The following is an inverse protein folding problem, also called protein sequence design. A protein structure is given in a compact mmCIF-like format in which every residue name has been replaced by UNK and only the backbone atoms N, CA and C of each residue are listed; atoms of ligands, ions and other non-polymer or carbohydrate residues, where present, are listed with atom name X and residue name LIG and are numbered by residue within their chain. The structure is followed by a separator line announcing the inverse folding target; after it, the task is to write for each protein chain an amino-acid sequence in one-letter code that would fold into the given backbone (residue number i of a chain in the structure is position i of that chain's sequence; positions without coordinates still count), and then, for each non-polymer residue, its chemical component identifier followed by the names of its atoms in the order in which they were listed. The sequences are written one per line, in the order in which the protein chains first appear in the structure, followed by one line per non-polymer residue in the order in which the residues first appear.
data_IF_780457903322
#
_entry.id   IF_780457903322
#
_cell.length_a   1.000
_cell.length_b   1.000
_cell.length_c   1.000
_cell.angle_alpha   90.00
_cell.angle_beta   90.00
_cell.angle_gamma   90.00
#
_symmetry.space_group_name_H-M   'P 1'
#
loop_
_entity.id
_entity.type
_entity.pdbx_description
1 polymer ?
#
# COMPACT_ATOMS: atom_id res chain seq x y z
N UNK A 1 -0.83 -7.69 42.27
CA UNK A 1 0.28 -7.02 41.77
C UNK A 1 0.84 -8.24 40.34
N UNK A 2 0.18 -9.23 40.16
CA UNK A 2 0.38 -10.00 38.62
C UNK A 2 -0.94 -9.79 37.87
N UNK A 3 -2.04 -9.46 38.12
CA UNK A 3 -3.24 -9.08 37.28
C UNK A 3 -3.27 -7.76 36.95
N UNK A 4 -2.30 -6.79 37.17
CA UNK A 4 -1.95 -5.32 36.65
C UNK A 4 -0.71 -5.62 35.10
N UNK A 5 -0.33 -6.58 35.67
CA UNK A 5 1.23 -6.96 34.56
C UNK A 5 0.44 -7.09 33.46
N UNK A 6 -0.28 -8.80 34.07
CA UNK A 6 -0.99 -8.92 32.42
C UNK A 6 -2.19 -8.13 31.75
N UNK A 7 -2.58 -7.23 32.75
CA UNK A 7 -3.53 -6.27 31.95
C UNK A 7 -2.48 -5.52 30.94
N UNK A 8 -1.71 -4.43 31.28
CA UNK A 8 -0.56 -3.87 31.11
C UNK A 8 -0.18 -4.08 29.99
N UNK A 9 0.51 -5.51 30.08
CA UNK A 9 0.98 -6.89 28.79
C UNK A 9 -0.25 -6.47 27.54
N UNK A 10 -1.27 -6.89 27.64
CA UNK A 10 -2.48 -7.18 27.22
C UNK A 10 -2.90 -5.49 26.22
N UNK A 11 -2.46 -4.43 27.01
CA UNK A 11 -2.96 -3.23 26.63
C UNK A 11 -1.37 -2.74 25.32
N UNK A 12 0.06 -3.19 25.67
CA UNK A 12 0.77 -3.14 24.82
C UNK A 12 0.54 -4.17 23.58
N UNK A 13 0.00 -5.50 23.62
CA UNK A 13 -0.07 -6.30 22.76
C UNK A 13 -1.27 -5.70 21.91
N UNK A 14 -2.44 -5.27 22.07
CA UNK A 14 -3.62 -4.20 21.61
C UNK A 14 -2.96 -2.95 20.80
N UNK A 15 -2.42 -2.39 21.60
CA UNK A 15 -1.39 -1.15 21.02
C UNK A 15 -0.60 -1.86 19.89
N UNK A 16 -0.25 -2.48 19.71
CA UNK A 16 0.89 -3.29 18.77
C UNK A 16 -0.05 -3.34 17.38
N UNK A 17 -1.24 -4.06 17.62
CA UNK A 17 -2.52 -4.31 16.47
C UNK A 17 -3.10 -2.77 16.23
N UNK A 18 -2.52 -2.01 16.82
CA UNK A 18 -3.52 -0.70 16.52
C UNK A 18 -2.66 0.28 15.17
N UNK A 19 -1.09 -0.64 15.14
CA UNK A 19 -0.23 0.06 13.86
C UNK A 19 -1.10 -0.06 12.51
N UNK A 20 -2.08 0.38 12.27
CA UNK A 20 -2.67 0.65 10.50
C UNK A 20 -1.36 1.82 10.16
N UNK A 21 -0.42 1.91 10.63
CA UNK A 21 0.03 2.88 9.55
C UNK A 21 0.79 2.64 8.01
N UNK A 22 0.38 3.42 7.16
CA UNK A 22 0.46 2.95 6.17
C UNK A 22 2.22 2.06 5.76
N UNK A 23 1.77 1.50 4.96
CA UNK A 23 3.45 0.42 3.98
C UNK A 23 3.96 1.69 3.32
N UNK A 24 5.59 1.81 3.69
CA UNK A 24 6.28 2.92 2.90
C UNK A 24 6.83 2.21 1.83
N UNK A 25 6.48 2.63 0.62
CA UNK A 25 7.10 2.10 -0.72
C UNK A 25 7.72 3.26 -1.23
N UNK A 26 8.58 4.10 -2.14
CA UNK A 26 9.46 4.02 -3.00
C UNK A 26 7.70 5.15 -4.27
N UNK A 27 8.36 3.35 -4.93
CA UNK A 27 6.82 3.32 -5.72
C UNK A 27 6.10 2.05 -6.23
N UNK A 28 5.29 2.09 -6.47
CA UNK A 28 4.75 1.19 -7.07
C UNK A 28 4.38 0.38 -8.54
N UNK A 29 5.06 -0.08 -9.07
CA UNK A 29 5.03 -0.45 -10.89
C UNK A 29 4.33 -1.47 -11.27
N UNK A 30 3.05 -1.10 -12.00
CA UNK A 30 2.43 -2.05 -12.80
C UNK A 30 3.13 -2.29 -14.42
N UNK A 31 3.75 -3.05 -14.67
CA UNK A 31 4.83 -3.45 -15.90
C UNK A 31 3.96 -3.75 -16.66
N UNK A 32 4.41 -3.69 -18.30
CA UNK A 32 3.80 -3.88 -19.36
C UNK A 32 3.46 -5.57 -19.46
N UNK A 33 3.71 -6.27 -18.77
CA UNK A 33 3.39 -7.82 -18.79
C UNK A 33 2.20 -7.52 -17.54
N UNK A 34 2.38 -7.04 -17.01
CA UNK A 34 1.22 -7.17 -15.52
C UNK A 34 1.82 -7.28 -14.50
N UNK A 35 2.88 -7.89 -14.34
CA UNK A 35 4.15 -7.71 -12.76
C UNK A 35 4.13 -6.53 -12.39
N UNK A 36 3.93 -6.82 -10.56
CA UNK A 36 3.95 -5.31 -10.00
C UNK A 36 5.29 -5.51 -9.48
N UNK A 37 6.28 -4.42 -9.15
CA UNK A 37 7.38 -4.24 -8.58
C UNK A 37 7.07 -2.71 -7.19
N UNK A 38 7.74 -3.22 -6.68
CA UNK A 38 8.72 -4.24 -6.02
C UNK A 38 7.34 -5.50 -5.77
N UNK A 39 8.04 -7.11 -5.71
CA UNK A 39 7.20 -7.84 -5.69
C UNK A 39 6.62 -8.53 -4.41
N UNK A 40 6.87 -7.79 -3.31
CA UNK A 40 6.26 -7.73 -1.99
C UNK A 40 5.22 -6.28 -1.98
N UNK A 41 5.56 -5.43 -2.23
CA UNK A 41 4.20 -4.61 -2.84
C UNK A 41 2.92 -4.95 -2.08
N UNK A 42 1.64 -4.26 -1.31
CA UNK A 42 1.06 -4.47 -0.63
C UNK A 42 0.02 -4.32 -1.92
N UNK A 43 -0.01 -5.08 -2.93
CA UNK A 43 -0.98 -5.47 -4.02
C UNK A 43 -1.37 -6.56 -4.46
N UNK A 44 -2.45 -6.94 -4.55
CA UNK A 44 -2.74 -8.07 -4.77
C UNK A 44 -3.47 -8.15 -6.83
N UNK A 45 -2.38 -8.79 -7.52
CA UNK A 45 -3.43 -9.20 -8.55
C UNK A 45 -4.40 -9.92 -9.10
N UNK A 46 -5.22 -9.95 -9.80
CA UNK A 46 -6.35 -10.82 -10.08
C UNK A 46 -6.81 -10.31 -11.96
N UNK A 47 -6.22 -10.90 -13.05
CA UNK A 47 -6.08 -10.23 -13.80
C UNK A 47 -5.88 -8.99 -14.84
N UNK A 48 -6.82 -8.23 -14.97
CA UNK A 48 -6.39 -7.15 -14.64
C UNK A 48 -6.79 -5.91 -13.64
N UNK A 49 -6.92 -6.61 -12.49
CA UNK A 49 -7.38 -5.88 -11.39
C UNK A 49 -6.15 -5.91 -10.40
N UNK A 50 -5.96 -4.98 -9.85
CA UNK A 50 -4.56 -4.32 -8.79
C UNK A 50 -5.27 -4.16 -7.57
N UNK A 51 -5.71 -4.83 -6.62
CA UNK A 51 -6.16 -4.47 -5.50
C UNK A 51 -5.24 -4.24 -4.39
N UNK A 52 -5.36 -3.04 -3.86
CA UNK A 52 -4.43 -2.66 -2.40
C UNK A 52 -5.10 -4.05 -1.94
N UNK A 53 -3.75 -4.59 -0.82
CA UNK A 53 -4.15 -4.94 0.69
C UNK A 53 -4.04 -4.50 1.63
N UNK A 54 -2.91 -3.37 1.49
CA UNK A 54 -3.07 -2.38 2.89
C UNK A 54 -3.10 -1.11 2.62
N UNK A 55 -3.16 0.11 3.46
CA UNK A 55 -2.98 1.34 3.21
C UNK A 55 -1.35 1.90 2.49
N UNK A 56 -0.94 2.44 1.28
CA UNK A 56 0.46 2.65 1.04
C UNK A 56 0.69 4.45 1.53
N UNK A 57 1.93 4.47 1.58
CA UNK A 57 2.45 5.67 1.41
C UNK A 57 3.65 5.79 0.90
N UNK A 58 3.50 6.53 -0.04
CA UNK A 58 4.21 6.26 -1.56
C UNK A 58 4.64 7.93 -1.88
N UNK A 59 6.21 7.83 -2.46
CA UNK A 59 6.95 9.14 -2.77
C UNK A 59 6.27 9.20 -4.08
N UNK A 60 6.52 8.37 -5.30
CA UNK A 60 5.92 8.22 -6.43
C UNK A 60 4.33 8.09 -6.81
N UNK A 61 3.79 7.49 -6.02
CA UNK A 61 2.41 6.58 -6.38
C UNK A 61 2.72 5.28 -7.06
N UNK A 62 1.80 4.93 -7.25
CA UNK A 62 1.72 3.93 -8.68
C UNK A 62 1.67 4.47 -10.05
N UNK A 63 2.56 3.61 -10.58
CA UNK A 63 3.14 4.03 -12.14
C UNK A 63 2.58 2.94 -12.91
N UNK A 64 1.91 3.12 -13.67
CA UNK A 64 0.82 1.76 -15.34
C UNK A 64 1.46 1.86 -16.32
N UNK A 65 2.21 1.05 -16.67
CA UNK A 65 2.67 0.87 -18.13
C UNK A 65 1.96 -0.01 -18.68
N UNK A 66 1.00 -0.69 -17.68
CA UNK A 66 0.16 -1.94 -18.95
C UNK A 66 -1.00 -1.18 -19.10
N UNK A 67 -1.78 -1.58 -20.32
CA UNK A 67 -3.03 -1.25 -20.56
C UNK A 67 -4.22 -2.18 -20.07
N UNK A 68 -5.62 -1.45 -20.12
CA UNK A 68 -6.27 -2.07 -19.25
C UNK A 68 -6.77 -2.40 -17.63
N UNK A 69 -5.80 -2.05 -17.01
CA UNK A 69 -5.84 -1.90 -15.84
C UNK A 69 -6.92 -1.21 -14.75
N UNK A 70 -7.53 -1.94 -13.87
CA UNK A 70 -8.27 -1.77 -12.81
C UNK A 70 -7.16 -1.50 -11.81
N UNK A 71 -7.57 -0.52 -10.64
CA UNK A 71 -6.38 -0.43 -9.63
C UNK A 71 -7.76 -0.36 -8.53
N UNK A 72 -8.23 -1.30 -7.75
CA UNK A 72 -9.09 -1.27 -6.67
C UNK A 72 -8.46 -1.02 -5.50
N UNK A 73 -8.54 -0.08 -4.63
CA UNK A 73 -8.47 0.94 -3.64
C UNK A 73 -8.70 -0.48 -2.29
N UNK A 74 -9.64 -1.58 -2.28
CA UNK A 74 -9.89 -2.73 -1.52
C UNK A 74 -10.37 -1.89 0.07
N UNK A 75 -10.65 -0.67 0.29
CA UNK A 75 -10.76 0.07 1.35
C UNK A 75 -9.59 0.06 1.62
N UNK A 76 -8.52 0.65 1.35
CA UNK A 76 -7.14 1.31 1.75
C UNK A 76 -7.14 2.65 0.87
N UNK A 77 -6.14 3.26 1.97
CA UNK A 77 -5.83 4.24 1.43
C UNK A 77 -4.00 4.41 0.02
N UNK A 78 -4.11 5.32 -0.66
CA UNK A 78 -2.80 5.59 -1.12
C UNK A 78 -2.39 7.14 -1.00
N UNK A 79 -1.24 7.34 -0.30
CA UNK A 79 -0.87 8.72 0.36
C UNK A 79 0.09 9.16 0.04
N UNK A 80 0.32 10.28 -1.03
CA UNK A 80 1.48 11.04 -1.26
C UNK A 80 2.01 11.42 -0.08
N UNK A 81 3.23 12.29 -0.20
CA UNK A 81 4.45 12.63 0.69
C UNK A 81 3.81 14.08 0.54
N UNK A 82 3.32 15.14 -0.38
CA UNK A 82 2.40 16.12 -0.99
C UNK A 82 3.79 16.90 -1.06
N UNK A 83 4.67 16.45 -1.97
CA UNK A 83 6.03 17.03 -2.55
C UNK A 83 5.00 17.58 -4.03
N UNK A 84 5.56 19.36 -4.30
CA UNK A 84 5.29 19.46 -5.94
C UNK A 84 5.51 18.80 -6.78
N UNK A 85 4.23 17.99 -7.53
CA UNK A 85 4.55 17.35 -8.78
C UNK A 85 4.90 15.97 -9.06
N UNK A 86 4.02 15.22 -7.29
CA UNK A 86 3.67 14.31 -6.97
C UNK A 86 2.63 14.26 -7.65
N UNK A 87 2.61 12.80 -8.03
CA UNK A 87 1.14 11.80 -8.48
C UNK A 87 0.58 10.18 -7.88
N UNK A 88 -0.25 10.39 -7.63
CA UNK A 88 -1.06 9.40 -7.00
C UNK A 88 -1.03 8.21 -8.03
N UNK A 89 -1.03 8.74 -8.94
CA UNK A 89 -1.27 7.52 -10.00
C UNK A 89 -0.77 7.93 -11.12
N UNK A 90 0.35 7.24 -11.51
CA UNK A 90 0.87 8.03 -13.14
C UNK A 90 0.70 6.78 -14.66
N UNK A 91 0.23 7.44 -15.26
CA UNK A 91 0.31 6.61 -16.44
C UNK A 91 1.21 7.07 -17.43
N UNK A 92 1.99 6.04 -17.83
CA UNK A 92 3.41 5.98 -18.49
C UNK A 92 2.68 5.37 -20.27
N UNK A 93 2.94 6.08 -20.77
CA UNK A 93 2.78 5.58 -23.04
C UNK A 93 4.13 5.13 -22.98
N UNK A 94 4.17 3.61 -23.36
CA UNK A 94 5.16 3.05 -23.27
C UNK A 94 5.20 2.10 -24.71
#
# INVERSE_FOLDING_TARGET
MVKAVWLAVFFALLAQLASAECVQVERIAIARDGSVEPPDAPVERDGNVYRLTASVCSRRGIVVEANNVVIDGGGFALTGFKVPGSAGITLMFV
#
